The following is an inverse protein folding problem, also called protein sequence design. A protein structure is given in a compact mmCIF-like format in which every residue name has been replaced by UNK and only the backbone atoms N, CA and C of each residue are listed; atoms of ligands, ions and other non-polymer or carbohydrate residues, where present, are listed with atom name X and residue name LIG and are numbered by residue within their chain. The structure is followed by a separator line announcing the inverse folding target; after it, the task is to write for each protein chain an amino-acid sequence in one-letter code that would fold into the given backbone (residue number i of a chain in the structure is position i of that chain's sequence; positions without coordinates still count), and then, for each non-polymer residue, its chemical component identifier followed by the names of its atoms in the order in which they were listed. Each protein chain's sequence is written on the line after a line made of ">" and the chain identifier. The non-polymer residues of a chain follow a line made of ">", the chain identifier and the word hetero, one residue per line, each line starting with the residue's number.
data_IF_207237233751
#
_entry.id   IF_207237233751
#
_cell.length_a   1.000
_cell.length_b   1.000
_cell.length_c   1.000
_cell.angle_alpha   90.00
_cell.angle_beta   90.00
_cell.angle_gamma   90.00
#
_symmetry.space_group_name_H-M   'P 1'
#
loop_
_entity.id
_entity.type
_entity.pdbx_description
1 polymer ?
#
# COMPACT_ATOMS: atom_id res chain seq x y z
N UNK A 1 -14.14 -10.86 -35.78
CA UNK A 1 -14.63 -11.13 -37.22
C UNK A 1 -15.06 -12.44 -37.21
N UNK A 2 -15.74 -13.27 -37.75
CA UNK A 2 -16.57 -14.20 -37.80
C UNK A 2 -15.62 -15.51 -38.20
N UNK A 3 -14.07 -15.14 -39.04
CA UNK A 3 -13.16 -15.92 -38.80
C UNK A 3 -11.89 -15.90 -38.01
N UNK A 4 -12.17 -15.60 -37.06
CA UNK A 4 -11.57 -15.91 -35.32
C UNK A 4 -10.66 -14.87 -35.82
N UNK A 5 -10.05 -13.85 -36.07
CA UNK A 5 -9.32 -12.46 -36.64
C UNK A 5 -9.78 -11.94 -35.16
N UNK A 6 -9.32 -11.16 -34.82
CA UNK A 6 -8.82 -9.98 -34.00
C UNK A 6 -8.65 -8.24 -34.88
N UNK A 7 -9.63 -7.40 -34.28
CA UNK A 7 -9.55 -6.25 -35.09
C UNK A 7 -8.68 -5.28 -34.19
N UNK A 8 -7.56 -5.26 -34.58
CA UNK A 8 -6.42 -4.90 -33.66
C UNK A 8 -7.01 -3.29 -33.45
N UNK A 9 -7.16 -2.37 -34.18
CA UNK A 9 -7.47 -0.71 -34.43
C UNK A 9 -8.41 -0.24 -33.50
N UNK A 10 -9.54 -1.23 -32.94
CA UNK A 10 -10.78 -0.73 -32.60
C UNK A 10 -10.59 -0.55 -30.66
N UNK A 11 -9.58 -1.19 -30.11
CA UNK A 11 -9.42 -1.00 -28.81
C UNK A 11 -8.03 -1.10 -28.43
N UNK A 12 -7.42 -0.24 -27.44
CA UNK A 12 -6.18 -0.23 -26.48
C UNK A 12 -6.42 -0.99 -25.22
N UNK A 13 -5.39 -1.57 -24.44
CA UNK A 13 -5.32 -2.24 -23.26
C UNK A 13 -4.47 -1.62 -22.55
N UNK A 14 -3.96 -1.10 -21.16
CA UNK A 14 -2.81 -0.60 -20.83
C UNK A 14 -2.88 -1.05 -19.56
N UNK A 15 -1.28 -1.10 -19.35
CA UNK A 15 -0.89 -1.93 -18.04
C UNK A 15 -0.13 -0.74 -17.40
N UNK A 16 -0.52 -0.35 -16.18
CA UNK A 16 0.10 0.36 -15.07
C UNK A 16 1.05 -0.59 -14.53
N UNK A 17 2.79 0.01 -14.43
CA UNK A 17 3.41 -0.77 -13.63
C UNK A 17 4.30 0.14 -12.55
N UNK A 18 4.43 -0.11 -11.58
CA UNK A 18 5.35 0.91 -10.36
C UNK A 18 6.53 0.94 -10.83
N UNK A 19 7.58 0.44 -11.86
CA UNK A 19 9.03 0.20 -12.28
C UNK A 19 9.09 0.28 -13.32
N UNK A 20 10.27 0.54 -13.65
CA UNK A 20 10.52 0.40 -15.23
C UNK A 20 11.00 -1.04 -15.29
N UNK A 21 11.90 -2.17 -14.53
CA UNK A 21 12.19 -3.35 -14.49
C UNK A 21 10.62 -4.13 -15.09
N UNK A 22 10.26 -3.71 -14.00
CA UNK A 22 8.57 -4.93 -14.38
C UNK A 22 7.76 -4.63 -15.53
N UNK A 23 7.62 -3.50 -15.92
CA UNK A 23 7.63 -3.34 -16.95
C UNK A 23 8.08 -3.74 -18.31
N UNK A 24 9.30 -3.85 -18.25
CA UNK A 24 9.98 -4.41 -19.16
C UNK A 24 10.33 -5.99 -19.31
N UNK A 25 9.96 -6.63 -18.03
CA UNK A 25 9.59 -8.48 -18.22
C UNK A 25 8.29 -8.28 -18.75
N UNK A 26 7.10 -7.56 -18.11
CA UNK A 26 5.68 -7.98 -18.27
C UNK A 26 5.51 -7.81 -20.62
N UNK A 27 6.36 -6.72 -21.18
CA UNK A 27 7.03 -6.44 -21.63
C UNK A 27 6.75 -7.65 -22.78
N UNK A 28 8.14 -8.35 -22.14
CA UNK A 28 8.75 -9.43 -23.13
C UNK A 28 7.94 -10.57 -22.76
N UNK A 29 7.24 -10.75 -21.85
CA UNK A 29 6.25 -12.20 -21.34
C UNK A 29 5.00 -11.69 -22.57
N UNK A 30 4.06 -10.66 -22.44
CA UNK A 30 3.07 -10.43 -23.54
C UNK A 30 3.60 -10.51 -24.83
N UNK A 31 4.77 -10.23 -24.91
CA UNK A 31 4.86 -10.03 -26.88
C UNK A 31 4.80 -11.73 -27.17
N UNK A 32 5.85 -12.67 -26.11
CA UNK A 32 5.53 -14.11 -26.19
C UNK A 32 4.41 -14.95 -26.50
N UNK A 33 3.29 -14.33 -25.10
CA UNK A 33 2.08 -14.68 -25.49
C UNK A 33 0.94 -14.02 -26.18
N UNK A 34 1.02 -12.94 -26.58
CA UNK A 34 -0.03 -12.18 -27.39
C UNK A 34 0.78 -11.92 -28.74
N UNK A 35 1.53 -12.32 -29.52
CA UNK A 35 2.42 -12.44 -30.76
C UNK A 35 1.52 -12.92 -31.51
N UNK A 36 0.78 -14.67 -31.00
CA UNK A 36 0.24 -15.40 -31.23
C UNK A 36 -1.30 -15.01 -32.50
N UNK A 37 -1.85 -14.01 -31.40
CA UNK A 37 -2.86 -13.27 -32.00
C UNK A 37 -2.98 -11.64 -32.69
N UNK A 38 -1.72 -11.51 -33.14
CA UNK A 38 -1.38 -10.27 -33.62
C UNK A 38 -1.24 -9.07 -33.03
N UNK A 39 -1.18 -9.24 -31.73
CA UNK A 39 -1.54 -8.22 -31.14
C UNK A 39 0.26 -7.77 -30.80
N UNK A 40 0.21 -6.17 -31.10
CA UNK A 40 1.51 -5.44 -30.15
C UNK A 40 1.82 -4.89 -29.25
N UNK A 41 2.57 -5.37 -28.69
CA UNK A 41 2.93 -4.38 -27.33
C UNK A 41 4.74 -3.76 -26.69
N UNK A 42 4.18 -2.47 -26.79
CA UNK A 42 5.28 -2.17 -26.73
C UNK A 42 5.31 -1.38 -25.40
N UNK A 43 6.54 -0.69 -24.58
CA UNK A 43 7.06 -0.10 -24.00
C UNK A 43 6.66 1.60 -24.08
N UNK A 44 5.88 2.41 -23.11
CA UNK A 44 5.15 3.82 -23.04
C UNK A 44 7.04 4.11 -23.06
N UNK A 45 7.50 4.95 -23.91
CA UNK A 45 9.01 5.61 -23.62
C UNK A 45 8.78 7.09 -24.17
N UNK A 46 9.52 7.75 -23.35
CA UNK A 46 9.65 9.12 -23.43
C UNK A 46 10.27 9.42 -22.06
N UNK A 47 11.31 10.45 -21.67
CA UNK A 47 12.36 11.05 -20.70
C UNK A 47 11.75 11.30 -19.40
N UNK A 48 10.39 11.35 -18.67
CA UNK A 48 9.90 11.22 -17.48
C UNK A 48 9.38 9.81 -17.15
N UNK A 49 9.44 9.67 -15.81
CA UNK A 49 8.84 8.25 -14.98
C UNK A 49 7.28 7.88 -15.08
N UNK A 50 7.29 6.30 -15.77
CA UNK A 50 6.27 5.65 -16.00
C UNK A 50 4.72 5.87 -16.06
N UNK A 51 4.71 6.19 -14.47
CA UNK A 51 3.43 7.03 -13.82
C UNK A 51 2.95 8.11 -14.65
N UNK A 52 3.71 8.65 -14.59
CA UNK A 52 4.03 10.52 -14.99
C UNK A 52 3.06 10.72 -16.19
N UNK A 53 3.92 9.17 -17.02
CA UNK A 53 4.23 9.15 -18.36
C UNK A 53 2.56 9.35 -19.25
N UNK A 54 1.64 8.42 -18.28
CA UNK A 54 0.46 8.35 -18.92
C UNK A 54 -0.43 9.62 -18.58
N UNK A 55 0.16 9.95 -17.21
CA UNK A 55 -0.60 11.40 -16.82
C UNK A 55 -0.35 12.53 -17.49
N UNK A 56 0.75 12.45 -18.56
CA UNK A 56 1.48 13.47 -19.11
C UNK A 56 0.69 13.36 -20.46
N UNK A 57 0.44 12.05 -21.09
CA UNK A 57 -0.10 11.83 -21.96
C UNK A 57 -1.59 12.16 -22.19
N UNK A 58 -2.52 11.86 -21.26
CA UNK A 58 -3.70 12.36 -21.10
C UNK A 58 -3.63 13.55 -20.93
N UNK A 59 -2.64 14.13 -20.34
CA UNK A 59 -3.10 15.89 -20.62
C UNK A 59 -2.50 16.66 -22.17
N UNK A 60 -2.48 15.91 -22.62
CA UNK A 60 -2.14 16.11 -23.97
C UNK A 60 -3.07 16.45 -25.22
N UNK A 61 -3.82 17.12 -25.71
CA UNK A 61 -5.02 17.65 -26.09
C UNK A 61 -5.04 16.88 -27.48
N UNK A 62 -3.93 16.11 -28.46
CA UNK A 62 -4.03 15.87 -29.88
C UNK A 62 -4.20 14.18 -29.41
N UNK A 63 -3.79 13.30 -28.20
CA UNK A 63 -4.18 11.91 -28.33
C UNK A 63 -5.35 11.52 -27.23
N UNK A 64 -6.87 12.34 -27.83
CA UNK A 64 -8.25 12.40 -27.34
C UNK A 64 -8.87 11.05 -28.30
N UNK A 65 -7.88 11.09 -29.22
CA UNK A 65 -8.64 9.88 -30.33
C UNK A 65 -7.65 8.64 -29.82
N UNK A 66 -7.02 8.47 -29.05
CA UNK A 66 -6.46 7.07 -28.70
C UNK A 66 -7.16 6.37 -27.21
N UNK A 67 -7.40 7.69 -26.46
CA UNK A 67 -7.90 7.22 -25.29
C UNK A 67 -9.52 6.68 -25.12
N UNK A 68 -10.09 7.49 -26.65
CA UNK A 68 -11.49 6.72 -26.58
C UNK A 68 -11.38 4.96 -27.10
N UNK A 69 -10.13 4.79 -27.53
CA UNK A 69 -10.26 3.24 -27.82
C UNK A 69 -10.44 2.40 -26.89
N UNK A 70 -9.43 2.96 -25.28
CA UNK A 70 -9.05 2.38 -24.43
C UNK A 70 -10.03 1.72 -23.84
N UNK A 71 -10.22 0.49 -23.71
CA UNK A 71 -11.33 -1.10 -23.04
C UNK A 71 -11.07 -1.02 -21.57
N UNK A 72 -9.11 -1.52 -21.31
CA UNK A 72 -8.87 -2.00 -20.31
C UNK A 72 -7.72 -1.64 -19.60
N UNK A 73 -7.48 -1.21 -18.41
CA UNK A 73 -6.54 -0.20 -17.23
C UNK A 73 -5.88 -1.79 -16.24
N UNK A 74 -5.29 -2.45 -16.38
CA UNK A 74 -4.92 -3.28 -15.99
C UNK A 74 -3.41 -2.36 -14.52
N UNK A 75 -3.88 -2.01 -13.76
CA UNK A 75 -3.00 -1.09 -12.58
C UNK A 75 -2.96 -2.78 -11.41
N UNK A 76 -1.04 -2.51 -12.03
CA UNK A 76 -0.54 -3.39 -11.42
C UNK A 76 0.31 -2.62 -10.13
N UNK A 77 0.23 -3.75 -8.59
CA UNK A 77 0.70 -2.47 -7.35
C UNK A 77 -0.11 -1.93 -6.99
N UNK A 78 -1.37 -1.83 -7.12
CA UNK A 78 -2.53 -0.52 -6.83
C UNK A 78 -2.32 -0.22 -5.34
N UNK A 79 -1.60 -0.91 -4.54
CA UNK A 79 -0.91 -0.28 -3.15
C UNK A 79 0.07 0.58 -3.13
N UNK A 80 0.58 0.96 -4.52
CA UNK A 80 1.80 1.93 -4.57
C UNK A 80 0.89 3.56 -4.27
N UNK A 81 -0.40 3.33 -4.20
CA UNK A 81 -1.45 4.92 -3.54
C UNK A 81 -1.16 5.23 -2.33
N UNK A 82 -0.29 4.35 -1.25
CA UNK A 82 0.36 4.88 0.01
C UNK A 82 1.80 5.30 -0.18
N UNK A 83 2.36 5.35 -1.89
CA UNK A 83 3.59 6.15 -1.15
C UNK A 83 3.72 7.38 -1.91
N UNK A 84 4.48 8.51 -2.04
CA UNK A 84 4.60 9.40 -2.40
C UNK A 84 4.47 9.98 -3.40
N UNK A 85 4.77 8.52 -4.47
CA UNK A 85 4.32 8.17 -6.20
C UNK A 85 2.42 8.59 -6.28
N UNK A 86 2.03 8.10 -5.17
CA UNK A 86 0.61 7.62 -4.95
C UNK A 86 -0.23 8.37 -5.79
N UNK A 87 -0.15 9.94 -5.47
CA UNK A 87 -1.17 10.93 -6.41
C UNK A 87 -1.15 10.87 -7.96
N UNK A 88 0.07 10.23 -8.44
CA UNK A 88 -0.15 10.25 -9.60
C UNK A 88 -0.90 9.14 -10.34
N UNK A 89 -0.99 8.06 -10.11
CA UNK A 89 -1.97 6.67 -9.90
C UNK A 89 -3.56 7.04 -10.06
N UNK A 90 -3.65 8.21 -8.57
CA UNK A 90 -5.07 8.53 -8.15
C UNK A 90 -5.28 9.54 -8.92
N UNK A 91 -4.91 10.49 -9.80
CA UNK A 91 -5.29 11.55 -10.26
C UNK A 91 -5.31 10.36 -11.72
N UNK A 92 -4.77 9.58 -12.43
CA UNK A 92 -5.15 8.67 -13.34
C UNK A 92 -6.23 8.49 -13.29
N UNK A 93 -6.56 7.26 -12.33
CA UNK A 93 -7.67 6.75 -12.31
C UNK A 93 -8.99 7.58 -12.41
N UNK A 94 -8.91 8.73 -11.09
CA UNK A 94 -9.54 9.77 -11.09
C UNK A 94 -10.54 10.59 -12.49
N UNK A 95 -9.18 10.85 -13.45
CA UNK A 95 -9.78 11.38 -14.68
C UNK A 95 -10.50 10.37 -15.57
N UNK A 96 -10.41 9.11 -15.25
CA UNK A 96 -10.30 7.60 -16.28
C UNK A 96 -11.93 8.05 -15.88
N UNK A 97 -12.35 7.56 -14.26
CA UNK A 97 -13.70 7.74 -14.13
C UNK A 97 -14.79 8.65 -14.38
N UNK A 98 -13.96 9.87 -14.44
CA UNK A 98 -14.43 10.53 -14.75
C UNK A 98 -15.22 10.95 -16.18
N UNK A 99 -13.95 10.95 -16.97
CA UNK A 99 -14.07 10.56 -18.32
C UNK A 99 -15.24 9.76 -18.55
N UNK A 100 -15.02 8.11 -17.99
CA UNK A 100 -16.62 7.11 -17.82
C UNK A 100 -17.53 8.07 -18.16
N UNK A 101 -17.74 8.67 -16.48
CA UNK A 101 -19.55 9.32 -16.47
C UNK A 101 -19.85 10.17 -17.28
N UNK A 102 -18.28 11.17 -18.11
CA UNK A 102 -19.62 11.84 -18.95
C UNK A 102 -19.22 11.51 -20.19
N UNK A 103 -18.41 10.59 -21.07
CA UNK A 103 -18.59 9.94 -22.23
C UNK A 103 -19.24 8.76 -22.21
N UNK A 104 -19.82 8.02 -21.04
CA UNK A 104 -20.48 6.74 -21.41
C UNK A 104 -19.62 5.77 -21.96
N UNK A 105 -18.55 5.64 -22.52
CA UNK A 105 -17.32 5.24 -22.73
C UNK A 105 -17.10 4.02 -21.22
N UNK A 106 -17.53 2.97 -21.05
CA UNK A 106 -17.15 2.32 -20.41
C UNK A 106 -15.72 1.60 -20.53
N UNK A 107 -14.70 1.38 -19.53
CA UNK A 107 -13.46 1.28 -19.33
C UNK A 107 -13.38 0.12 -18.59
N UNK A 108 -13.26 -1.09 -18.17
CA UNK A 108 -12.84 -1.76 -17.17
C UNK A 108 -11.07 -1.66 -16.65
N UNK A 109 -11.52 -1.45 -15.20
CA UNK A 109 -10.27 -1.95 -14.25
C UNK A 109 -9.94 -3.52 -13.97
N UNK A 110 -8.64 -3.25 -13.87
CA UNK A 110 -8.27 -4.88 -12.93
C UNK A 110 -6.75 -4.27 -12.22
N UNK A 111 -7.52 -3.97 -10.97
CA UNK A 111 -5.97 -3.79 -10.00
C UNK A 111 -5.90 -5.40 -9.24
N UNK A 112 -4.63 -4.83 -9.39
CA UNK A 112 -3.85 -6.38 -8.50
C UNK A 112 -3.10 -5.22 -7.67
N UNK A 113 -3.14 -6.06 -6.31
CA UNK A 113 -2.34 -5.23 -5.06
C UNK A 113 -2.07 -6.36 -4.42
N UNK A 114 -0.86 -6.41 -3.34
CA UNK A 114 -0.80 -7.15 -1.95
C UNK A 114 -1.94 -7.13 -1.18
N UNK A 115 -1.93 -8.08 -0.32
CA UNK A 115 -2.96 -8.07 0.61
C UNK A 115 -2.60 -7.17 2.03
N UNK A 116 -3.67 -5.72 1.78
CA UNK A 116 -3.35 -4.94 3.21
C UNK A 116 -5.02 -5.27 3.55
N UNK A 117 -4.82 -4.02 4.88
CA UNK A 117 -5.75 -3.32 5.32
C UNK A 117 -6.47 -2.40 4.33
N UNK A 118 -7.48 -2.44 4.35
CA UNK A 118 -8.78 -1.01 3.70
C UNK A 118 -8.69 -1.06 2.09
N UNK A 119 -8.32 -2.63 1.61
CA UNK A 119 -8.89 -3.17 0.20
C UNK A 119 -10.08 -2.70 -0.23
N UNK A 120 -11.21 -2.36 0.58
CA UNK A 120 -12.34 -2.53 0.71
C UNK A 120 -12.03 -0.87 -0.03
N UNK A 121 -11.24 0.33 0.76
CA UNK A 121 -11.32 1.68 -0.13
C UNK A 121 -11.11 1.68 -1.35
N UNK A 122 -10.19 0.82 -1.78
CA UNK A 122 -9.60 0.44 -3.22
C UNK A 122 -10.59 0.25 -3.90
N UNK A 123 -11.28 -0.66 -3.60
CA UNK A 123 -12.67 -0.84 -4.40
C UNK A 123 -14.04 -0.02 -4.50
N UNK A 124 -14.03 0.58 -3.42
CA UNK A 124 -14.75 1.93 -3.69
C UNK A 124 -14.18 3.02 -4.80
N UNK A 125 -13.38 3.15 -4.62
CA UNK A 125 -12.16 4.05 -5.32
C UNK A 125 -12.26 3.30 -7.08
N UNK A 126 -11.73 1.97 -7.24
CA UNK A 126 -12.07 1.79 -8.55
C UNK A 126 -13.23 1.49 -8.91
N UNK A 127 -14.32 1.91 -8.44
CA UNK A 127 -15.84 1.51 -8.44
C UNK A 127 -16.19 -0.17 -8.98
N UNK A 128 -15.38 -0.92 -8.23
CA UNK A 128 -15.76 -2.59 -8.07
C UNK A 128 -16.86 -3.40 -7.66
N UNK A 129 -17.33 -3.88 -8.19
CA UNK A 129 -18.80 -4.65 -7.38
C UNK A 129 -18.16 -5.48 -6.95
N UNK A 130 -19.06 -5.77 -5.72
CA UNK A 130 -18.41 -7.22 -4.85
C UNK A 130 -18.48 -8.30 -5.39
N UNK A 131 -18.99 -8.25 -6.73
CA UNK A 131 -18.80 -9.72 -7.33
C UNK A 131 -17.35 -9.72 -8.01
N UNK A 132 -16.80 -8.73 -8.21
CA UNK A 132 -15.41 -8.59 -9.19
C UNK A 132 -13.88 -8.02 -7.74
N UNK A 133 -14.65 -8.53 -6.63
CA UNK A 133 -13.45 -7.85 -5.13
C UNK A 133 -13.16 -9.17 -4.54
N UNK A 134 -11.70 -9.56 -4.89
CA UNK A 134 -10.91 -11.19 -4.40
C UNK A 134 -10.03 -10.65 -3.52
N UNK A 135 -10.51 -10.76 -2.25
CA UNK A 135 -9.21 -10.81 -0.94
C UNK A 135 -8.66 -12.17 -0.66
N UNK A 136 -7.55 -12.42 -0.95
CA UNK A 136 -6.79 -13.82 -0.33
C UNK A 136 -5.41 -13.56 0.70
N UNK A 137 -6.18 -13.90 1.55
CA UNK A 137 -5.05 -14.01 2.68
C UNK A 137 -3.87 -14.49 2.81
N UNK A 138 -3.01 -14.50 3.68
CA UNK A 138 -1.92 -14.56 3.54
C UNK A 138 -1.71 -16.49 3.51
N UNK A 139 -3.33 -17.24 3.57
CA UNK A 139 -2.81 -18.75 3.48
C UNK A 139 -3.01 -19.38 2.17
N UNK A 140 -3.65 -18.49 0.98
CA UNK A 140 -3.12 -18.53 -0.37
C UNK A 140 -2.27 -18.47 -0.65
N UNK A 141 -0.66 -18.17 -0.63
CA UNK A 141 0.38 -17.87 -0.76
C UNK A 141 0.59 -19.05 -1.31
N UNK A 142 1.46 -19.42 -2.49
CA UNK A 142 1.67 -21.08 -2.96
C UNK A 142 2.56 -21.67 -2.27
N UNK A 143 3.61 -20.82 -1.79
CA UNK A 143 4.50 -21.44 -0.63
C UNK A 143 4.38 -20.58 0.80
N UNK A 144 3.77 -21.03 1.86
CA UNK A 144 3.24 -20.42 3.12
C UNK A 144 4.91 -19.81 3.52
N UNK A 145 4.99 -18.55 4.52
CA UNK A 145 5.84 -18.11 5.01
C UNK A 145 6.03 -17.90 6.12
N UNK A 146 6.94 -18.62 6.57
CA UNK A 146 7.09 -18.48 8.14
C UNK A 146 8.26 -16.82 7.92
N UNK A 147 7.54 -16.00 9.19
CA UNK A 147 8.54 -14.52 9.39
C UNK A 147 8.69 -14.44 10.63
N UNK A 148 9.80 -13.93 11.23
CA UNK A 148 10.44 -13.64 12.08
C UNK A 148 10.89 -12.01 11.82
N UNK A 149 10.63 -11.51 13.20
CA UNK A 149 11.20 -9.75 13.08
C UNK A 149 12.01 -10.04 14.38
N UNK A 150 13.36 -9.17 14.21
CA UNK A 150 14.64 -9.43 15.16
C UNK A 150 14.50 -7.86 15.27
N UNK A 151 13.96 -7.51 16.27
CA UNK A 151 14.21 -6.27 17.10
C UNK A 151 15.59 -5.68 18.08
N UNK A 152 16.60 -4.86 17.00
CA UNK A 152 17.87 -4.67 17.87
C UNK A 152 17.85 -3.94 18.77
N UNK A 153 17.65 -3.39 19.72
CA UNK A 153 17.55 -2.44 20.99
C UNK A 153 18.65 -1.95 21.82
N UNK A 154 19.50 -2.15 21.29
CA UNK A 154 20.71 -0.95 21.24
C UNK A 154 21.35 0.05 20.63
N UNK A 155 21.26 0.92 21.66
CA UNK A 155 20.83 2.42 21.57
C UNK A 155 22.47 3.01 21.19
N UNK A 156 23.27 2.23 21.18
CA UNK A 156 24.88 2.98 21.15
C UNK A 156 24.96 3.03 19.30
N UNK A 157 24.99 4.17 18.63
CA UNK A 157 25.85 3.88 17.29
C UNK A 157 25.94 2.77 16.85
N UNK A 158 27.61 2.18 16.93
CA UNK A 158 28.70 1.79 16.18
C UNK A 158 27.71 0.40 16.66
N UNK A 159 27.58 -0.24 18.14
CA UNK A 159 27.11 -1.51 18.45
C UNK A 159 26.20 -1.93 17.37
N UNK A 160 25.13 -1.91 17.21
CA UNK A 160 23.98 -2.29 16.27
C UNK A 160 24.51 -3.13 14.81
N UNK A 161 25.54 -2.46 14.12
CA UNK A 161 26.08 -2.83 13.32
C UNK A 161 26.50 -4.42 13.48
N UNK A 162 27.45 -4.41 14.63
CA UNK A 162 27.96 -5.49 14.98
C UNK A 162 27.07 -6.60 14.95
N UNK A 163 26.08 -6.25 16.22
CA UNK A 163 25.29 -7.05 16.71
C UNK A 163 23.80 -7.69 14.95
N UNK A 164 23.86 -6.69 14.24
CA UNK A 164 23.32 -7.34 13.31
C UNK A 164 23.65 -8.03 12.24
N UNK A 165 25.34 -8.00 12.35
CA UNK A 165 26.15 -8.98 11.32
C UNK A 165 26.19 -10.48 11.92
N UNK A 166 25.73 -10.33 13.53
CA UNK A 166 26.28 -12.02 14.00
C UNK A 166 24.67 -12.12 13.64
N UNK A 167 23.39 -11.51 14.48
CA UNK A 167 22.23 -11.87 13.92
C UNK A 167 22.03 -12.70 12.32
N UNK A 168 22.50 -11.96 11.30
CA UNK A 168 22.60 -12.73 10.08
C UNK A 168 23.41 -13.43 9.80
N UNK A 169 24.58 -13.74 10.44
CA UNK A 169 25.21 -15.11 10.67
C UNK A 169 24.26 -16.10 11.29
N UNK A 170 24.02 -16.03 12.55
CA UNK A 170 23.57 -16.80 13.37
C UNK A 170 21.88 -17.72 12.53
N UNK A 171 21.49 -16.69 11.50
CA UNK A 171 20.03 -16.73 11.06
C UNK A 171 20.40 -17.31 9.64
N UNK A 172 22.08 -17.31 9.03
CA UNK A 172 22.19 -17.88 7.64
C UNK A 172 22.63 -19.38 8.26
N UNK A 173 23.37 -19.58 9.36
CA UNK A 173 23.67 -20.95 9.82
C UNK A 173 22.42 -21.93 9.98
N UNK A 174 21.14 -20.95 10.38
CA UNK A 174 20.26 -22.03 10.58
C UNK A 174 19.44 -22.73 9.56
N UNK A 175 20.09 -22.21 8.78
CA UNK A 175 19.45 -22.63 6.66
C UNK A 175 20.25 -23.82 6.18
N UNK A 176 22.00 -23.26 6.96
CA UNK A 176 23.30 -23.36 5.89
C UNK A 176 23.20 -25.09 5.11
N UNK A 177 23.30 -25.49 4.11
CA UNK A 177 23.53 -26.74 3.40
C UNK A 177 21.93 -27.34 3.44
N UNK A 178 21.01 -26.93 3.35
CA UNK A 178 19.83 -26.93 3.46
C UNK A 178 18.87 -25.95 2.45
N UNK A 179 19.08 -24.89 2.33
CA UNK A 179 18.24 -23.71 1.56
C UNK A 179 19.06 -22.69 1.57
N UNK A 180 19.04 -22.28 0.15
CA UNK A 180 19.51 -21.14 -0.28
C UNK A 180 18.86 -20.09 0.32
N UNK A 181 19.79 -19.06 0.72
CA UNK A 181 19.56 -17.91 1.72
C UNK A 181 19.80 -16.48 0.79
N UNK A 182 19.29 -15.46 0.34
CA UNK A 182 18.68 -14.19 0.02
C UNK A 182 18.94 -13.22 1.02
N UNK A 183 20.29 -12.12 0.89
CA UNK A 183 20.06 -11.20 2.02
C UNK A 183 19.85 -9.48 1.57
N UNK A 184 18.63 -9.11 1.71
CA UNK A 184 18.41 -7.96 1.27
C UNK A 184 19.41 -6.89 1.97
N UNK A 185 20.11 -5.75 1.07
CA UNK A 185 20.79 -4.55 2.23
C UNK A 185 20.90 -3.31 1.31
N UNK A 186 21.22 -2.24 2.01
CA UNK A 186 20.33 -1.08 1.63
C UNK A 186 21.26 -0.01 0.43
N UNK A 187 22.61 -0.48 0.41
CA UNK A 187 23.75 -0.36 -0.61
C UNK A 187 24.54 -1.01 -1.34
N UNK A 188 25.11 -0.90 -2.49
CA UNK A 188 25.81 -1.93 -3.26
C UNK A 188 27.11 -1.89 -2.14
N UNK A 189 27.75 -0.71 -1.71
CA UNK A 189 28.48 -0.90 -0.93
C UNK A 189 28.71 -2.59 0.33
N UNK A 190 27.80 -2.19 0.70
CA UNK A 190 27.13 -3.02 1.96
C UNK A 190 27.31 -4.59 1.31
N UNK A 191 26.55 -4.64 0.05
CA UNK A 191 26.44 -6.51 -0.65
C UNK A 191 27.88 -6.90 -0.52
N UNK A 192 29.02 -6.63 -0.82
CA UNK A 192 30.01 -6.75 -0.27
C UNK A 192 31.05 -7.01 0.96
N UNK A 193 30.60 -6.48 1.69
CA UNK A 193 30.95 -5.88 2.74
C UNK A 193 30.15 -6.99 4.16
N UNK A 194 28.86 -7.22 3.59
CA UNK A 194 27.97 -8.35 4.12
C UNK A 194 28.44 -9.38 4.33
N UNK A 195 28.84 -9.65 2.58
CA UNK A 195 28.94 -11.08 1.97
C UNK A 195 30.44 -12.02 2.47
N UNK A 196 31.36 -10.85 2.71
CA UNK A 196 32.45 -10.82 3.44
C UNK A 196 32.22 -11.40 4.40
N UNK A 197 32.24 -10.07 5.07
CA UNK A 197 32.02 -10.16 6.92
C UNK A 197 30.80 -11.78 7.42
N UNK A 198 29.94 -12.25 6.66
CA UNK A 198 29.47 -13.34 6.69
C UNK A 198 30.51 -14.66 6.44
N UNK A 199 31.23 -14.55 5.78
CA UNK A 199 32.60 -15.76 4.95
C UNK A 199 33.40 -15.42 5.99
N UNK A 200 34.05 -14.24 6.47
CA UNK A 200 34.87 -14.43 7.85
C UNK A 200 34.74 -15.14 8.67
N UNK A 201 33.49 -14.52 9.18
CA UNK A 201 32.88 -15.38 10.51
C UNK A 201 32.50 -16.75 10.09
N UNK A 202 32.48 -17.45 8.87
CA UNK A 202 32.31 -18.57 8.72
C UNK A 202 33.65 -19.21 8.56
N UNK A 203 34.58 -18.58 8.16
CA UNK A 203 36.00 -19.26 8.34
C UNK A 203 37.01 -18.76 9.95
N UNK A 204 36.33 -17.63 10.34
CA UNK A 204 36.93 -17.98 11.98
C UNK A 204 36.24 -19.18 12.62
N UNK A 205 35.00 -19.25 12.57
CA UNK A 205 34.13 -20.23 13.19
C UNK A 205 34.26 -21.85 12.67
N UNK A 206 34.93 -21.81 11.55
CA UNK A 206 35.42 -23.38 10.86
C UNK A 206 33.70 -23.51 10.46
N UNK A 207 32.93 -23.08 9.99
CA UNK A 207 32.00 -23.69 9.50
C UNK A 207 31.03 -23.11 7.89
N UNK A 208 32.86 -23.09 7.25
CA UNK A 208 32.42 -22.56 5.71
C UNK A 208 32.51 -24.15 4.56
N UNK A 209 32.61 -25.29 5.18
CA UNK A 209 32.50 -26.49 4.74
C UNK A 209 30.59 -26.87 4.66
N UNK A 210 30.25 -26.58 5.09
CA UNK A 210 28.42 -26.43 5.91
C UNK A 210 27.72 -26.33 4.07
N UNK A 211 28.66 -24.49 3.70
CA UNK A 211 28.19 -24.29 2.58
C UNK A 211 28.36 -25.08 1.23
N UNK A 212 29.63 -25.81 1.02
CA UNK A 212 29.85 -26.74 -0.06
C UNK A 212 30.22 -28.05 0.46
N UNK A 213 29.95 -28.97 -0.12
CA UNK A 213 30.68 -30.30 0.24
C UNK A 213 31.59 -30.44 -0.89
N UNK A 214 32.75 -30.72 -0.01
CA UNK A 214 34.05 -30.73 -0.64
C UNK A 214 34.23 -31.65 -2.26
N UNK A 215 34.82 -31.33 -3.49
CA UNK A 215 35.07 -32.23 -4.42
C UNK A 215 33.56 -31.78 -5.44
N UNK A 216 32.29 -31.43 -4.99
CA UNK A 216 31.16 -31.06 -4.96
C UNK A 216 30.76 -30.29 -7.00
N UNK A 217 30.40 -30.96 -7.88
CA UNK A 217 30.39 -30.00 -9.17
C UNK A 217 30.33 -28.50 -8.85
N UNK A 218 29.15 -28.30 -8.47
CA UNK A 218 28.99 -27.10 -7.69
C UNK A 218 30.14 -26.33 -7.37
N UNK A 219 31.16 -26.56 -6.90
CA UNK A 219 32.53 -26.25 -6.16
C UNK A 219 33.44 -25.84 -7.40
N UNK A 220 33.38 -27.30 -8.36
CA UNK A 220 34.05 -26.61 -9.31
C UNK A 220 33.80 -25.74 -10.84
N UNK A 221 32.26 -25.68 -11.02
CA UNK A 221 31.73 -24.59 -11.41
C UNK A 221 32.29 -23.40 -11.01
N UNK A 222 32.02 -22.88 -10.18
CA UNK A 222 31.59 -21.89 -9.15
C UNK A 222 33.61 -21.34 -9.02
N UNK A 223 34.48 -22.28 -8.75
CA UNK A 223 35.97 -21.58 -9.32
C UNK A 223 36.39 -21.54 -10.48
N UNK A 224 35.51 -22.19 -11.65
CA UNK A 224 36.25 -21.58 -13.33
C UNK A 224 35.30 -20.53 -13.29
N UNK A 225 34.45 -20.23 -12.97
CA UNK A 225 33.39 -19.21 -13.49
C UNK A 225 34.15 -17.89 -12.39
N UNK A 226 34.62 -17.73 -11.12
CA UNK A 226 35.55 -17.18 -10.29
C UNK A 226 36.96 -16.68 -10.95
N UNK A 227 37.14 -17.67 -12.05
CA UNK A 227 38.69 -17.35 -12.50
C UNK A 227 38.26 -16.27 -13.94
N UNK A 228 37.22 -16.50 -14.50
CA UNK A 228 36.83 -16.08 -15.83
C UNK A 228 35.73 -14.74 -15.47
N UNK A 229 35.31 -14.50 -14.25
CA UNK A 229 34.23 -13.07 -14.13
C UNK A 229 36.02 -12.44 -13.88
N UNK A 230 35.32 -10.64 -14.17
CA UNK A 230 36.51 -9.44 -14.41
C UNK A 230 36.12 -9.01 -12.81
N UNK A 231 34.86 -8.94 -11.61
CA UNK A 231 34.66 -8.37 -10.81
C UNK A 231 35.56 -9.33 -9.89
N UNK A 232 36.48 -8.46 -9.32
CA UNK A 232 37.34 -8.82 -7.57
C UNK A 232 36.93 -9.51 -6.49
N UNK A 233 35.52 -9.22 -6.52
CA UNK A 233 34.47 -9.48 -5.53
C UNK A 233 33.92 -10.67 -5.69
N UNK A 234 33.73 -11.22 -6.81
CA UNK A 234 32.82 -12.14 -6.98
C UNK A 234 33.92 -13.11 -7.01
N UNK A 235 35.10 -12.88 -7.72
CA UNK A 235 36.33 -14.00 -7.36
C UNK A 235 36.97 -14.07 -6.24
N UNK A 236 36.35 -13.66 -5.21
CA UNK A 236 36.64 -13.59 -3.66
C UNK A 236 35.68 -14.59 -2.53
N UNK A 237 34.52 -14.49 -3.95
CA UNK A 237 33.73 -14.74 -2.97
C UNK A 237 33.07 -16.39 -3.42
N UNK A 238 32.92 -16.66 -4.73
CA UNK A 238 32.22 -17.65 -5.55
C UNK A 238 32.99 -19.30 -5.11
N UNK A 239 34.10 -19.10 -4.59
CA UNK A 239 35.07 -20.77 -3.82
C UNK A 239 34.36 -20.86 -3.02
N UNK A 240 33.50 -20.10 -2.29
CA UNK A 240 33.22 -20.24 -1.08
C UNK A 240 31.45 -20.30 -0.98
N UNK A 241 30.72 -20.42 -2.35
CA UNK A 241 29.38 -20.09 -2.56
C UNK A 241 28.39 -18.80 -2.33
N UNK A 242 29.32 -18.08 -2.16
CA UNK A 242 28.79 -16.33 -1.94
C UNK A 242 28.57 -16.11 -2.81
N UNK A 243 27.75 -14.70 -3.20
CA UNK A 243 27.70 -13.92 -4.25
C UNK A 243 27.21 -12.49 -3.70
N UNK A 244 27.31 -11.55 -4.67
CA UNK A 244 26.85 -10.65 -4.55
C UNK A 244 26.02 -9.68 -5.88
N UNK A 245 25.16 -8.95 -5.68
CA UNK A 245 24.54 -8.80 -6.70
C UNK A 245 23.57 -7.39 -6.89
N UNK A 246 23.77 -6.24 -7.46
CA UNK A 246 23.65 -4.76 -7.48
C UNK A 246 23.56 -4.16 -8.74
N UNK A 247 22.67 -3.36 -9.29
CA UNK A 247 23.20 -2.65 -10.28
C UNK A 247 24.21 -1.75 -11.06
N UNK A 248 25.21 -1.65 -10.13
CA UNK A 248 26.70 -1.29 -10.42
C UNK A 248 27.48 -2.44 -11.15
N UNK A 249 27.30 -3.32 -11.21
CA UNK A 249 27.50 -4.55 -11.47
C UNK A 249 27.28 -4.27 -13.07
N UNK A 250 28.51 -4.85 -13.61
CA UNK A 250 28.00 -5.06 -15.46
C UNK A 250 26.78 -5.61 -15.59
N UNK A 251 26.59 -6.09 -16.97
CA UNK A 251 25.22 -6.88 -17.15
C UNK A 251 25.95 -8.33 -17.08
N UNK A 252 26.33 -8.63 -17.86
CA UNK A 252 27.29 -9.92 -18.06
C UNK A 252 27.64 -10.77 -16.46
N UNK A 253 28.24 -10.22 -15.81
CA UNK A 253 27.81 -10.58 -14.00
C UNK A 253 26.85 -10.92 -13.39
N UNK A 254 25.94 -10.09 -13.58
CA UNK A 254 24.71 -9.74 -12.93
C UNK A 254 23.88 -11.07 -13.26
N UNK A 255 23.80 -11.60 -15.24
CA UNK A 255 23.33 -12.45 -15.26
C UNK A 255 24.09 -14.13 -14.92
N UNK A 256 25.75 -13.66 -14.87
CA UNK A 256 25.91 -15.07 -14.46
C UNK A 256 25.75 -14.85 -12.85
N UNK A 257 25.51 -14.25 -12.13
CA UNK A 257 25.16 -14.49 -10.90
C UNK A 257 23.28 -15.05 -10.80
N UNK A 258 22.24 -14.54 -11.41
CA UNK A 258 21.36 -15.10 -11.42
C UNK A 258 21.31 -16.74 -12.24
N UNK A 259 21.91 -16.99 -13.20
CA UNK A 259 22.20 -18.42 -13.25
C UNK A 259 22.66 -19.45 -12.65
N UNK A 260 23.48 -19.10 -11.93
CA UNK A 260 24.66 -19.83 -10.81
C UNK A 260 23.96 -19.83 -9.46
N UNK A 261 22.77 -19.03 -9.04
CA UNK A 261 21.82 -18.97 -7.80
C UNK A 261 20.56 -19.61 -7.92
N UNK A 262 20.12 -19.48 -9.50
CA UNK A 262 19.09 -20.23 -10.15
C UNK A 262 19.27 -21.67 -10.18
N UNK A 263 20.53 -22.35 -10.43
CA UNK A 263 21.04 -23.40 -10.81
C UNK A 263 21.67 -24.32 -9.35
N UNK A 264 21.37 -23.35 -8.15
CA UNK A 264 21.55 -23.76 -7.01
C UNK A 264 23.00 -24.31 -6.54
N UNK A 265 24.13 -23.40 -7.41
CA UNK A 265 25.95 -23.22 -7.09
C UNK A 265 25.67 -22.53 -5.71
N UNK A 266 25.29 -21.35 -5.99
CA UNK A 266 25.75 -20.31 -5.33
C UNK A 266 24.59 -20.05 -4.15
N UNK A 267 24.87 -20.52 -2.84
CA UNK A 267 23.97 -20.89 -1.55
C UNK A 267 23.55 -19.29 -0.80
N UNK A 268 24.43 -18.57 -0.98
CA UNK A 268 24.01 -17.37 -0.66
C UNK A 268 24.45 -16.16 -1.17
N UNK A 269 23.52 -15.43 -1.25
CA UNK A 269 23.65 -14.28 -1.97
C UNK A 269 23.33 -13.41 -1.08
N UNK A 270 24.13 -12.15 -1.46
CA UNK A 270 23.71 -10.74 -0.86
C UNK A 270 23.34 -9.41 -1.69
N UNK A 271 22.14 -9.13 -2.04
CA UNK A 271 21.85 -7.80 -2.85
C UNK A 271 21.01 -6.90 -2.17
N UNK A 272 20.91 -5.82 -3.01
CA UNK A 272 20.16 -4.75 -3.29
C UNK A 272 18.73 -4.57 -3.39
N UNK A 273 17.85 -4.18 -2.75
CA UNK A 273 16.65 -4.01 -3.33
C UNK A 273 15.78 -3.98 -4.98
N UNK A 274 16.85 -3.68 -5.48
CA UNK A 274 16.77 -3.67 -6.96
C UNK A 274 16.75 -4.95 -7.26
N UNK A 275 16.99 -6.32 -7.01
CA UNK A 275 16.77 -7.38 -7.24
C UNK A 275 15.42 -7.76 -7.47
N UNK A 276 15.02 -7.73 -6.37
CA UNK A 276 13.57 -7.83 -6.31
C UNK A 276 12.57 -7.48 -6.82
N UNK A 277 12.50 -6.36 -7.51
CA UNK A 277 11.72 -5.94 -8.46
C UNK A 277 12.42 -5.95 -10.14
N UNK A 278 13.22 -6.87 -10.20
CA UNK A 278 14.52 -6.33 -11.67
C UNK A 278 14.31 -7.95 -11.75
N UNK A 279 14.45 -9.27 -11.45
CA UNK A 279 14.80 -10.43 -12.31
C UNK A 279 13.70 -11.48 -10.83
N UNK A 280 13.10 -12.35 -11.37
CA UNK A 280 12.26 -13.15 -10.58
C UNK A 280 13.53 -14.00 -10.28
N UNK A 281 14.00 -14.19 -9.11
CA UNK A 281 14.81 -15.22 -8.65
C UNK A 281 14.63 -15.54 -7.04
N UNK A 282 13.78 -16.58 -7.16
CA UNK A 282 13.45 -16.65 -5.41
C UNK A 282 14.41 -17.16 -4.91
N UNK A 283 14.30 -17.17 -3.17
CA UNK A 283 15.01 -18.21 -2.61
C UNK A 283 14.40 -18.58 -1.38
N UNK A 284 14.51 -19.46 -0.72
CA UNK A 284 13.82 -20.48 0.74
C UNK A 284 13.79 -19.56 1.68
N UNK A 285 14.83 -18.85 1.62
CA UNK A 285 15.09 -18.06 3.19
C UNK A 285 15.40 -16.40 2.61
N UNK A 286 14.92 -15.45 2.83
CA UNK A 286 15.41 -14.15 2.61
C UNK A 286 15.08 -13.32 4.00
N UNK A 287 16.45 -12.03 4.16
CA UNK A 287 16.86 -11.45 5.18
C UNK A 287 16.78 -10.51 4.85
N UNK A 288 16.26 -9.70 5.54
CA UNK A 288 16.18 -7.83 5.13
C UNK A 288 17.15 -7.60 6.50
N UNK A 289 18.76 -7.26 5.68
CA UNK A 289 19.33 -6.88 7.12
C UNK A 289 19.50 -4.99 6.96
N UNK A 290 18.41 -4.86 7.99
CA UNK A 290 18.41 -3.41 8.21
C UNK A 290 17.15 -2.88 7.65
N UNK A 291 16.62 -2.13 8.19
CA UNK A 291 15.36 -1.40 7.94
C UNK A 291 15.52 0.35 7.13
N UNK A 292 16.98 0.36 7.41
CA UNK A 292 16.81 2.02 6.82
C UNK A 292 17.50 2.07 5.61
N UNK A 293 16.82 3.53 4.81
CA UNK A 293 17.28 3.52 3.77
C UNK A 293 17.86 4.96 3.70
N UNK A 294 18.82 5.59 2.89
CA UNK A 294 18.96 7.14 2.99
C UNK A 294 17.68 7.46 1.70
N UNK A 295 17.20 8.89 2.16
CA UNK A 295 16.38 9.27 0.82
C UNK A 295 16.89 10.51 0.66
N UNK A 296 17.61 10.88 -0.48
CA UNK A 296 17.92 12.10 -0.80
C UNK A 296 17.08 13.46 -0.89
N UNK A 297 15.51 12.65 -1.14
CA UNK A 297 14.66 14.30 -1.44
C UNK A 297 14.26 14.51 0.01
N UNK A 298 14.26 13.71 0.76
CA UNK A 298 14.43 14.06 2.45
C UNK A 298 15.17 14.28 3.31
N UNK A 299 17.12 14.53 2.71
CA UNK A 299 17.70 14.71 2.89
C UNK A 299 18.24 13.79 4.11
N UNK A 300 17.91 12.66 4.71
CA UNK A 300 17.54 11.75 6.09
C UNK A 300 17.65 10.71 5.53
N UNK A 301 17.97 9.72 6.86
CA UNK A 301 17.67 8.24 6.62
C UNK A 301 16.34 8.66 6.69
N UNK A 302 15.15 7.34 6.47
CA UNK A 302 13.74 7.12 6.74
C UNK A 302 13.64 5.21 6.56
N UNK A 303 13.06 5.17 7.31
CA UNK A 303 12.40 3.36 7.03
C UNK A 303 12.40 2.91 5.98
N UNK A 304 12.22 1.77 5.54
CA UNK A 304 11.98 1.12 3.87
C UNK A 304 10.41 0.99 3.93
N UNK A 305 9.95 1.62 2.82
CA UNK A 305 8.49 1.37 2.46
C UNK A 305 7.66 0.71 2.66
N UNK A 306 6.28 0.63 3.13
CA UNK A 306 5.58 -0.16 2.97
C UNK A 306 5.61 -1.43 1.65
N UNK A 307 6.01 -1.10 0.72
CA UNK A 307 5.90 -1.58 -0.37
C UNK A 307 7.27 -2.69 -0.25
N UNK A 308 8.24 -2.31 0.59
CA UNK A 308 9.30 -3.38 0.72
C UNK A 308 9.58 -4.02 1.90
N UNK A 309 8.84 -3.84 2.87
CA UNK A 309 9.03 -4.52 4.16
C UNK A 309 7.22 -5.21 4.66
N UNK A 310 6.71 -4.39 5.02
CA UNK A 310 5.12 -4.54 5.57
C UNK A 310 3.74 -4.28 5.05
N UNK A 311 2.89 -4.83 5.37
CA UNK A 311 1.51 -4.51 4.62
C UNK A 311 0.95 -3.62 5.90
N UNK A 312 1.28 -2.25 5.92
CA UNK A 312 0.04 -1.07 6.38
C UNK A 312 -0.80 -0.97 5.82
N UNK A 313 -2.12 -0.37 6.45
CA UNK A 313 -3.64 0.26 5.47
C UNK A 313 -2.83 1.43 4.57
N UNK A 314 -3.24 1.31 3.45
CA UNK A 314 -3.08 2.09 2.73
C UNK A 314 -4.08 3.57 2.72
N UNK A 315 -2.99 4.54 2.71
CA UNK A 315 -3.17 6.08 3.23
C UNK A 315 -3.14 6.84 1.74
N UNK A 316 -4.17 7.53 1.13
CA UNK A 316 -3.78 8.83 0.27
C UNK A 316 -2.42 9.59 0.68
N UNK A 317 -1.83 9.53 -0.58
CA UNK A 317 -0.76 11.01 -0.14
C UNK A 317 -1.13 11.97 -1.15
N UNK A 318 -2.30 12.04 -1.39
CA UNK A 318 -2.85 13.10 -2.70
C UNK A 318 -2.54 14.90 -2.05
N UNK A 319 -2.83 14.49 -0.81
CA UNK A 319 -3.12 16.05 0.19
C UNK A 319 -1.35 17.13 -0.61
N UNK A 320 -0.25 15.96 -0.28
CA UNK A 320 1.14 16.58 -0.32
C UNK A 320 1.32 17.18 -1.85
N UNK A 321 0.22 16.67 -3.13
CA UNK A 321 0.57 16.94 -4.36
C UNK A 321 -1.01 17.42 -4.66
N UNK A 322 -1.35 17.77 -3.91
CA UNK A 322 -2.84 18.72 -4.93
C UNK A 322 -3.22 19.75 -5.37
N UNK A 323 -2.10 20.43 -4.94
CA UNK A 323 -1.79 22.07 -5.51
C UNK A 323 -1.51 21.31 -7.37
N UNK A 324 -0.30 20.55 -7.41
CA UNK A 324 -0.24 20.08 -8.50
C UNK A 324 -1.38 19.66 -9.70
N UNK A 325 -1.66 18.83 -9.10
CA UNK A 325 -2.96 17.96 -9.68
C UNK A 325 -3.85 18.39 -10.10
N UNK A 326 -4.45 19.67 -8.59
CA UNK A 326 -6.02 20.50 -9.43
C UNK A 326 -5.21 21.45 -10.47
N UNK A 327 -3.92 22.12 -10.39
CA UNK A 327 -3.73 22.90 -11.41
C UNK A 327 -2.99 22.21 -12.74
N UNK A 328 -3.35 20.95 -12.45
CA UNK A 328 -3.34 20.26 -14.19
C UNK A 328 -4.43 19.87 -14.50
N UNK A 329 -5.48 19.64 -13.63
CA UNK A 329 -7.04 19.82 -14.28
C UNK A 329 -7.46 21.12 -14.84
N UNK A 330 -7.26 22.52 -13.89
CA UNK A 330 -7.60 23.23 -14.32
C UNK A 330 -6.69 23.88 -16.12
N UNK A 331 -5.18 23.56 -16.61
CA UNK A 331 -4.81 23.82 -17.80
C UNK A 331 -5.45 23.09 -18.74
N UNK A 332 -6.00 21.52 -18.33
CA UNK A 332 -6.67 20.47 -19.22
C UNK A 332 -8.51 21.37 -19.59
N UNK A 333 -8.63 22.04 -18.63
CA UNK A 333 -10.29 22.88 -19.17
C UNK A 333 -11.06 21.95 -18.02
N UNK A 334 -10.58 20.51 -17.49
CA UNK A 334 -11.75 20.21 -17.29
C UNK A 334 -12.24 20.77 -15.73
N UNK A 335 -11.51 21.33 -15.29
CA UNK A 335 -11.93 22.26 -13.79
C UNK A 335 -12.17 23.58 -14.33
N UNK A 336 -12.87 24.19 -13.80
CA UNK A 336 -13.11 25.89 -14.60
C UNK A 336 -13.43 26.66 -13.30
N UNK A 337 -14.07 25.88 -11.97
CA UNK A 337 -14.53 26.80 -11.45
C UNK A 337 -14.09 25.72 -9.85
N UNK A 338 -14.46 26.58 -8.70
CA UNK A 338 -14.60 25.49 -7.44
C UNK A 338 -15.34 24.48 -7.12
N UNK A 339 -16.70 24.79 -7.62
CA UNK A 339 -18.09 22.94 -8.09
C UNK A 339 -17.23 22.13 -8.87
N UNK A 340 -16.59 22.65 -10.06
CA UNK A 340 -16.15 21.24 -10.58
C UNK A 340 -14.94 21.07 -10.06
N UNK A 341 -13.88 21.70 -9.10
CA UNK A 341 -12.67 20.93 -8.52
C UNK A 341 -13.40 20.18 -6.98
N UNK A 342 -14.46 20.78 -6.64
CA UNK A 342 -15.31 19.76 -5.56
C UNK A 342 -15.90 18.29 -6.12
N UNK A 343 -15.94 18.48 -7.50
CA UNK A 343 -16.34 17.20 -8.10
C UNK A 343 -15.56 16.62 -8.37
N UNK A 344 -14.33 17.16 -9.07
CA UNK A 344 -13.01 16.16 -9.48
C UNK A 344 -12.46 15.57 -8.18
N UNK A 345 -12.78 16.38 -7.25
CA UNK A 345 -12.55 15.46 -5.45
C UNK A 345 -12.69 14.61 -5.43
N UNK A 346 -14.09 13.78 -5.57
CA UNK A 346 -14.84 13.26 -5.36
C UNK A 346 -14.52 12.27 -6.45
N UNK A 347 -13.73 12.04 -7.46
CA UNK A 347 -13.23 10.95 -8.14
C UNK A 347 -11.93 10.34 -7.16
N UNK A 348 -11.55 10.86 -6.46
CA UNK A 348 -10.19 10.92 -5.90
C UNK A 348 -9.83 9.41 -5.18
N UNK A 349 -9.26 8.90 -4.34
CA UNK A 349 -8.90 7.80 -3.25
C UNK A 349 -9.04 8.70 -2.16
N UNK A 350 -8.47 10.22 -2.25
CA UNK A 350 -8.25 11.07 -0.90
C UNK A 350 -9.78 10.75 -0.18
N UNK A 351 -10.47 11.00 -1.25
CA UNK A 351 -12.08 11.96 -1.17
C UNK A 351 -12.68 9.95 0.09
N UNK A 352 -12.61 9.06 -1.17
CA UNK A 352 -12.81 7.96 -0.49
C UNK A 352 -12.34 7.33 0.56
N UNK A 353 -11.18 7.53 0.92
CA UNK A 353 -10.34 7.64 2.08
C UNK A 353 -10.95 8.56 3.75
N UNK A 354 -11.03 9.85 2.98
CA UNK A 354 -11.59 10.45 4.18
C UNK A 354 -12.83 9.90 4.51
N UNK A 355 -13.34 9.56 3.85
CA UNK A 355 -15.52 9.23 3.96
C UNK A 355 -15.10 8.29 5.12
N UNK A 356 -14.16 6.90 4.66
CA UNK A 356 -14.29 5.68 5.08
C UNK A 356 -13.61 6.10 6.49
N UNK A 357 -13.02 6.81 6.55
CA UNK A 357 -12.02 6.99 7.93
C UNK A 357 -12.38 8.01 9.22
N UNK A 358 -13.61 9.07 8.20
CA UNK A 358 -14.53 9.55 9.53
C UNK A 358 -15.55 8.43 9.68
N UNK A 359 -15.95 7.54 8.87
CA UNK A 359 -17.47 6.51 9.36
C UNK A 359 -16.75 5.48 10.37
N UNK A 360 -15.92 5.33 10.19
CA UNK A 360 -14.99 4.17 10.96
C UNK A 360 -14.97 5.29 12.32
N UNK A 361 -14.36 6.03 12.47
CA UNK A 361 -14.39 7.12 13.80
C UNK A 361 -15.82 6.92 13.93
N UNK A 362 -17.10 7.37 13.71
CA UNK A 362 -18.74 7.62 14.44
C UNK A 362 -18.82 6.01 14.73
N UNK A 363 -18.57 4.81 13.85
CA UNK A 363 -18.85 3.60 13.84
C UNK A 363 -18.25 3.23 15.27
N UNK A 364 -16.93 3.62 15.40
CA UNK A 364 -16.34 3.49 16.80
C UNK A 364 -16.97 3.90 18.23
N UNK A 365 -17.39 4.95 17.52
CA UNK A 365 -18.20 6.05 18.55
C UNK A 365 -19.72 5.47 18.82
N UNK A 366 -20.09 4.48 18.21
CA UNK A 366 -21.90 3.96 18.33
C UNK A 366 -22.71 4.90 17.83
N UNK A 367 -22.14 6.64 16.77
CA UNK A 367 -23.15 7.01 16.12
C UNK A 367 -23.58 6.36 15.02
N UNK A 368 -23.25 5.25 14.32
CA UNK A 368 -23.93 4.94 13.39
C UNK A 368 -23.12 3.49 13.54
N UNK A 369 -23.83 2.45 12.38
CA UNK A 369 -22.97 1.30 11.96
C UNK A 369 -22.75 1.16 10.81
N UNK A 370 -21.09 1.18 10.55
CA UNK A 370 -20.94 1.09 9.18
C UNK A 370 -20.32 0.03 8.41
N UNK A 371 -20.79 -0.73 7.55
CA UNK A 371 -20.25 -1.69 6.63
C UNK A 371 -19.45 -1.54 5.82
N UNK A 372 -17.74 -1.68 6.09
CA UNK A 372 -16.84 -1.71 5.45
C UNK A 372 -16.95 -2.09 3.80
N UNK A 373 -17.43 -3.01 3.53
CA UNK A 373 -17.54 -3.97 2.38
C UNK A 373 -18.90 -3.46 1.73
N UNK A 374 -20.31 -2.99 1.85
CA UNK A 374 -21.03 -2.30 1.23
C UNK A 374 -20.73 -0.80 0.74
N UNK A 375 -19.89 -0.54 1.93
CA UNK A 375 -20.13 1.32 1.83
C UNK A 375 -21.42 2.20 3.22
N UNK A 376 -22.14 1.11 3.03
CA UNK A 376 -23.82 1.35 3.61
C UNK A 376 -23.34 1.71 5.38
N UNK A 377 -24.39 3.20 5.28
CA UNK A 377 -23.91 3.62 6.97
C UNK A 377 -25.67 2.95 7.41
N UNK A 378 -26.11 2.28 8.98
CA UNK A 378 -27.25 2.90 9.17
C UNK A 378 -26.77 3.72 10.64
N UNK A 379 -28.33 4.21 10.49
CA UNK A 379 -28.30 5.20 12.02
C UNK A 379 -28.79 4.36 13.22
N UNK A 380 -27.57 4.63 14.52
CA UNK A 380 -28.09 3.97 15.69
C UNK A 380 -29.12 5.38 16.29
N UNK A 381 -30.15 4.92 17.48
CA UNK A 381 -30.28 5.56 18.31
C UNK A 381 -29.66 6.49 19.27
N UNK A 382 -28.20 6.20 19.74
CA UNK A 382 -27.11 6.65 19.88
C UNK A 382 -26.96 8.20 18.78
N UNK A 383 -26.47 7.99 17.73
CA UNK A 383 -26.02 9.04 16.30
C UNK A 383 -27.50 10.06 16.57
N UNK A 384 -28.62 9.39 17.08
CA UNK A 384 -30.14 10.44 16.64
C UNK A 384 -29.95 11.30 17.92
N UNK A 385 -29.47 10.91 19.07
CA UNK A 385 -28.91 11.44 20.31
C UNK A 385 -28.41 12.37 20.63
N UNK A 386 -27.05 12.11 19.92
CA UNK A 386 -26.04 13.00 19.47
C UNK A 386 -25.84 14.44 18.68
N UNK A 387 -26.90 14.33 18.41
CA UNK A 387 -27.62 16.00 18.38
C UNK A 387 -27.59 16.98 19.70
N UNK A 388 -27.40 16.08 20.70
CA UNK A 388 -27.09 16.78 22.32
C UNK A 388 -26.21 17.21 22.45
N UNK A 389 -25.44 16.87 21.53
CA UNK A 389 -23.81 16.40 22.47
C UNK A 389 -23.05 17.84 23.12
N UNK A 390 -23.82 19.10 22.57
CA UNK A 390 -23.61 20.26 23.04
C UNK A 390 -24.06 20.65 24.46
N UNK A 391 -25.77 19.69 25.05
CA UNK A 391 -26.04 19.67 26.02
C UNK A 391 -25.40 19.26 27.26
N UNK A 392 -25.15 20.37 28.20
CA UNK A 392 -24.24 19.93 29.23
C UNK A 392 -25.05 19.92 30.82
N UNK A 393 -24.99 19.05 31.93
CA UNK A 393 -25.65 19.46 32.83
C UNK A 393 -25.05 19.99 34.02
N UNK A 394 -25.47 21.46 33.78
CA UNK A 394 -25.14 22.69 34.73
C UNK A 394 -25.41 22.51 36.43
N UNK A 395 -24.73 23.15 37.29
CA UNK A 395 -24.98 22.72 38.85
C UNK A 395 -25.61 23.29 39.08
N UNK A 396 -26.51 24.70 38.84
CA UNK A 396 -27.56 25.44 39.34
C UNK A 396 -28.80 24.52 39.13
N UNK A 397 -28.56 23.71 37.78
CA UNK A 397 -30.29 23.16 37.40
C UNK A 397 -30.27 21.89 38.04
N UNK A 398 -28.96 21.37 38.49
CA UNK A 398 -29.13 20.15 39.25
C UNK A 398 -30.23 19.81 40.39
N UNK A 399 -30.25 20.65 41.46
CA UNK A 399 -31.53 20.59 41.48
C UNK A 399 -32.97 20.31 41.37
N UNK A 400 -33.49 20.93 40.67
CA UNK A 400 -34.84 21.51 39.82
C UNK A 400 -34.56 19.91 38.83
N UNK A 401 -33.55 19.40 38.28
CA UNK A 401 -33.55 18.38 37.67
C UNK A 401 -33.72 16.44 38.27
N UNK A 402 -33.27 17.06 39.55
CA UNK A 402 -33.19 15.81 40.44
C UNK A 402 -34.97 15.81 41.01
N UNK A 403 -35.57 17.20 40.79
CA UNK A 403 -37.36 17.06 41.49
C UNK A 403 -37.41 16.63 40.16
N UNK A 404 -37.69 16.54 39.26
CA UNK A 404 -38.27 15.82 37.99
C UNK A 404 -38.47 14.73 37.49
N UNK A 405 -36.49 14.42 38.14
CA UNK A 405 -36.08 13.00 37.69
C UNK A 405 -37.20 11.79 39.00
N UNK A 406 -37.97 12.03 39.92
CA UNK A 406 -38.86 11.93 40.72
C UNK A 406 -39.73 11.64 40.10
N UNK A 407 -40.70 12.61 39.46
CA UNK A 407 -42.08 12.84 38.61
C UNK A 407 -41.91 12.55 37.31
N UNK A 408 -40.73 11.94 36.76
CA UNK A 408 -41.01 11.35 35.38
C UNK A 408 -41.65 10.04 35.27
N UNK A 409 -42.12 9.54 34.42
CA UNK A 409 -43.00 7.90 34.81
C UNK A 409 -42.23 7.10 34.26
N UNK A 410 -41.15 7.01 33.15
CA UNK A 410 -40.25 6.06 33.03
C UNK A 410 -38.85 6.10 33.21
N UNK A 411 -38.45 5.38 34.39
CA UNK A 411 -37.38 5.43 35.04
C UNK A 411 -35.76 5.39 34.25
N UNK A 412 -35.48 6.41 34.72
CA UNK A 412 -33.73 6.61 34.16
C UNK A 412 -32.65 5.82 34.45
N UNK A 413 -31.64 5.47 34.35
CA UNK A 413 -30.69 4.79 34.60
C UNK A 413 -29.76 5.49 34.85
N UNK A 414 -29.22 6.05 34.01
CA UNK A 414 -28.26 6.80 33.92
C UNK A 414 -28.35 8.35 35.14
N UNK A 415 -26.71 8.78 35.35
CA UNK A 415 -26.87 9.54 36.40
C UNK A 415 -27.20 10.85 36.25
N UNK A 416 -27.47 11.52 37.11
CA UNK A 416 -28.43 13.26 36.85
C UNK A 416 -26.87 14.18 36.39
N UNK A 417 -25.85 13.28 36.70
CA UNK A 417 -24.46 14.12 35.84
C UNK A 417 -24.21 14.23 34.52
N UNK A 418 -24.85 12.67 34.12
CA UNK A 418 -24.84 13.00 33.08
C UNK A 418 -25.78 13.62 31.51
N UNK A 419 -25.27 14.31 30.87
CA UNK A 419 -26.19 14.37 29.51
C UNK A 419 -27.32 13.83 29.10
N UNK A 420 -27.22 12.66 28.73
CA UNK A 420 -28.40 11.68 28.37
C UNK A 420 -29.53 11.75 29.51
N UNK A 421 -29.34 12.05 30.67
CA UNK A 421 -30.02 11.75 32.07
C UNK A 421 -31.11 13.43 31.64
N UNK A 422 -30.30 13.95 31.80
CA UNK A 422 -31.33 15.66 31.16
C UNK A 422 -31.37 15.39 30.55
N UNK A 423 -31.48 14.87 29.06
CA UNK A 423 -32.33 14.96 27.51
C UNK A 423 -32.91 14.27 27.79
N UNK A 424 -33.28 12.79 28.36
CA UNK A 424 -34.52 12.06 28.71
C UNK A 424 -35.72 12.64 29.67
N UNK A 425 -34.78 13.31 31.11
CA UNK A 425 -35.66 14.00 31.84
C UNK A 425 -36.50 15.12 31.28
N UNK A 426 -35.83 15.96 30.33
CA UNK A 426 -36.87 17.44 29.25
C UNK A 426 -37.46 16.39 28.53
N UNK A 427 -37.27 15.35 27.82
CA UNK A 427 -38.47 14.79 26.78
C UNK A 427 -39.07 14.68 28.17
N UNK A 428 -39.27 13.91 28.66
CA UNK A 428 -40.50 13.01 29.85
C UNK A 428 -41.14 14.78 30.27
N UNK A 429 -40.51 15.29 30.60
CA UNK A 429 -41.35 16.49 31.08
C UNK A 429 -42.09 17.24 30.70
N UNK A 430 -41.82 16.83 28.97
CA UNK A 430 -42.83 17.96 28.16
C UNK A 430 -43.31 17.57 27.69
N UNK A 431 -43.53 15.88 27.75
CA UNK A 431 -44.64 14.74 27.34
C UNK A 431 -45.60 15.16 28.30
N UNK A 432 -45.12 14.69 30.00
CA UNK A 432 -46.27 14.60 31.19
C UNK A 432 -46.30 16.48 31.07
N UNK A 433 -45.75 17.48 30.52
CA UNK A 433 -46.48 18.88 30.56
C UNK A 433 -46.14 19.45 32.26
N UNK A 434 -45.31 19.00 32.43
CA UNK A 434 -44.45 19.23 34.01
C UNK A 434 -43.84 20.67 33.39
N UNK A 435 -43.77 21.98 34.89
CA UNK A 435 -43.01 23.17 34.57
C UNK A 435 -42.28 23.37 34.96
N UNK A 436 -41.00 23.98 33.99
CA UNK A 436 -39.67 24.04 34.89
C UNK A 436 -39.77 25.56 35.02
N UNK A 437 -38.88 25.83 36.10
CA UNK A 437 -38.57 27.28 36.68
C UNK A 437 -37.37 27.71 36.08
N UNK A 438 -36.08 26.72 35.58
CA UNK A 438 -34.82 27.65 35.24
C UNK A 438 -35.22 27.59 33.77
N UNK A 439 -34.50 29.10 32.97
CA UNK A 439 -34.73 29.68 32.03
C UNK A 439 -34.13 28.85 30.72
N UNK A 440 -32.79 28.55 31.33
CA UNK A 440 -31.68 27.16 30.77
C UNK A 440 -32.76 25.94 30.39
N UNK A 441 -32.96 25.07 31.55
CA UNK A 441 -33.94 23.83 31.06
C UNK A 441 -34.73 24.20 30.21
N UNK A 442 -35.63 25.32 30.59
CA UNK A 442 -36.32 25.54 29.62
C UNK A 442 -36.32 25.51 28.01
N UNK A 443 -35.29 26.31 27.98
CA UNK A 443 -34.64 26.49 26.27
C UNK A 443 -34.23 25.40 26.28
N UNK A 444 -33.77 24.36 26.58
CA UNK A 444 -32.74 23.07 26.52
C UNK A 444 -33.98 21.78 26.07
N UNK A 445 -35.18 22.15 27.00
CA UNK A 445 -36.49 21.56 26.65
C UNK A 445 -37.01 21.25 25.47
N UNK A 446 -37.28 22.61 24.98
CA UNK A 446 -37.83 23.20 23.44
C UNK A 446 -36.53 23.06 22.80
N UNK A 447 -35.15 22.88 22.76
CA UNK A 447 -34.43 22.60 21.28
C UNK A 447 -34.66 21.44 21.36
N UNK A 448 -34.39 20.22 22.58
CA UNK A 448 -35.11 18.33 22.64
C UNK A 448 -35.95 18.32 21.94
N UNK A 449 -37.22 19.28 22.17
CA UNK A 449 -38.55 18.73 21.33
C UNK A 449 -39.01 19.07 20.24
N UNK A 450 -38.02 20.34 19.80
CA UNK A 450 -38.17 20.37 18.34
C UNK A 450 -37.42 19.46 17.62
N UNK A 451 -36.13 19.22 18.00
CA UNK A 451 -35.73 18.09 17.54
C UNK A 451 -36.48 16.42 17.40
N UNK A 452 -36.39 16.03 18.65
CA UNK A 452 -37.49 14.85 18.69
C UNK A 452 -38.87 14.51 18.31
N UNK A 453 -39.52 15.94 17.58
CA UNK A 453 -41.01 15.79 16.73
C UNK A 453 -40.03 15.37 15.23
N UNK A 454 -38.85 14.97 15.12
CA UNK A 454 -38.33 15.29 13.37
C UNK A 454 -37.89 13.11 13.41
#
# INVERSE_FOLDING_TARGET
>A
MSDGTINIDEFKMIYIAPMRSLVQDVVGNFIKRLNPFGLKVEELTGDHQLSQKWDIITRKDRERSYTQLVRLIILDEVHLLHDDRGPVLEAVIARTIRTIETTQDAVCFVGLSATLPNYEYIATFLNVKREGLFHFDNSYRPVPLEQQYIGITEKKAIKPFQIMNDLVYDKVMEHVGKNQVLIFVHSRKETGKTARAIRDACLEKDTIGAFLKDGSASQEILRTEAEQTKNLELKDLFPYSFAIHHAGMNRADRTLVEDLFAERHIQILVSTGTLAWGVYLPAHTVIIKGTQVYNPEKGRWTELGALDVMQLPIESQMISKLVDNLNAEIVLGTVQNIRKAAEWLSYTYLYVHLIHSAAIQLDKSHLIRYDRKTGNFQVTEHGRIAKFRHITVREEEKIELQKLLERVPIPIKESIDEPSAKINVLLQAYISQLKLDGFALMADMIYITQSAGR
#
